data_IF_790696345659
#
_entry.id   IF_790696345659
#
_cell.length_a   1.000
_cell.length_b   1.000
_cell.length_c   1.000
_cell.angle_alpha   90.00
_cell.angle_beta   90.00
_cell.angle_gamma   90.00
#
_symmetry.space_group_name_H-M   'P 1'
#
loop_
_entity.id
_entity.type
_entity.pdbx_description
1 polymer ?
#
# COMPACT_ATOMS: atom_id res chain seq x y z
N UNK A 1 8.96 -0.21 -17.03
CA UNK A 1 10.06 -0.08 -16.22
C UNK A 1 9.64 -0.23 -14.77
N UNK A 2 9.88 -1.73 -14.15
CA UNK A 2 9.44 -2.28 -12.88
C UNK A 2 10.66 -1.42 -12.09
N UNK A 3 9.83 -0.96 -10.50
CA UNK A 3 10.35 -0.34 -9.73
C UNK A 3 9.73 -0.33 -8.94
N UNK A 4 10.33 -0.77 -7.12
CA UNK A 4 10.02 -0.94 -5.98
C UNK A 4 10.86 0.67 -5.35
N UNK A 5 10.01 1.62 -4.44
CA UNK A 5 10.48 2.30 -4.01
C UNK A 5 10.00 2.16 -2.35
N UNK A 6 11.20 2.05 -1.45
CA UNK A 6 10.97 2.30 -0.29
C UNK A 6 10.47 3.91 0.46
N UNK A 7 10.31 3.83 1.61
CA UNK A 7 10.13 5.11 2.56
C UNK A 7 11.47 5.43 2.60
N UNK A 8 12.70 4.93 3.23
CA UNK A 8 13.83 4.63 3.40
C UNK A 8 14.98 4.44 1.99
N UNK A 9 16.03 5.48 1.91
CA UNK A 9 17.27 5.57 1.20
C UNK A 9 17.94 4.05 1.88
N UNK A 10 18.18 3.13 0.42
CA UNK A 10 18.84 2.26 0.94
C UNK A 10 20.63 2.44 1.11
N UNK A 11 21.10 3.62 0.81
CA UNK A 11 22.82 3.77 0.86
C UNK A 11 22.67 4.58 1.52
N UNK A 12 21.48 5.96 2.79
CA UNK A 12 21.79 6.76 3.39
C UNK A 12 21.08 6.15 4.52
N UNK A 13 19.95 4.93 4.79
CA UNK A 13 19.03 4.63 5.36
C UNK A 13 17.85 5.60 6.11
N UNK A 14 18.47 6.55 5.48
CA UNK A 14 17.20 7.44 5.80
C UNK A 14 15.85 7.81 5.22
N UNK A 15 14.65 8.33 5.65
CA UNK A 15 13.37 8.61 4.71
C UNK A 15 14.09 9.47 4.33
N UNK A 16 13.13 9.48 2.36
CA UNK A 16 13.44 10.05 1.71
C UNK A 16 12.72 11.33 1.36
N UNK A 17 13.30 12.85 1.59
CA UNK A 17 12.35 14.01 1.88
C UNK A 17 11.30 14.01 0.73
N UNK A 18 11.58 14.22 -0.46
CA UNK A 18 10.71 14.32 -1.50
C UNK A 18 9.91 12.76 -2.26
N UNK A 19 9.32 12.60 -2.47
CA UNK A 19 8.67 11.51 -3.04
C UNK A 19 8.93 11.94 -4.81
N UNK A 20 9.01 13.09 -5.09
CA UNK A 20 9.06 13.11 -6.66
C UNK A 20 10.24 13.40 -7.01
N UNK A 21 11.24 13.39 -6.48
CA UNK A 21 12.70 13.60 -6.78
C UNK A 21 13.60 12.64 -7.15
N UNK A 22 12.67 11.39 -7.04
CA UNK A 22 12.90 10.21 -7.94
C UNK A 22 12.94 9.85 -9.02
N UNK A 23 12.22 10.74 -9.98
CA UNK A 23 11.64 10.87 -11.30
C UNK A 23 12.04 11.74 -12.06
N UNK A 24 13.17 12.09 -12.93
CA UNK A 24 12.96 13.22 -13.51
C UNK A 24 11.69 13.07 -14.44
N UNK A 25 10.87 12.34 -14.73
CA UNK A 25 9.79 12.27 -15.45
C UNK A 25 8.69 11.39 -14.65
N UNK A 26 7.42 11.97 -13.96
CA UNK A 26 6.42 11.44 -13.39
C UNK A 26 5.94 9.45 -14.58
N UNK A 27 5.96 8.67 -13.84
CA UNK A 27 5.80 7.83 -14.42
C UNK A 27 4.23 7.03 -14.79
N UNK A 28 4.15 6.80 -15.52
CA UNK A 28 2.37 6.59 -16.00
C UNK A 28 2.17 5.72 -15.06
N UNK A 29 2.96 4.60 -14.71
CA UNK A 29 2.26 3.82 -13.72
C UNK A 29 2.58 3.52 -12.40
N UNK A 30 1.93 4.04 -11.40
CA UNK A 30 2.44 4.51 -9.95
C UNK A 30 1.08 3.85 -9.47
N UNK A 31 1.43 2.83 -8.21
CA UNK A 31 0.81 2.06 -7.14
C UNK A 31 1.38 2.16 -5.98
N UNK A 32 0.71 2.23 -4.99
CA UNK A 32 0.98 2.31 -3.37
C UNK A 32 0.20 1.16 -2.53
N UNK A 33 1.18 0.37 -2.11
CA UNK A 33 0.54 -0.79 -1.00
C UNK A 33 0.36 -0.88 0.46
N UNK A 34 -0.91 -0.37 0.00
CA UNK A 34 -1.25 0.26 1.49
C UNK A 34 -1.84 -1.13 2.51
N UNK A 35 -1.85 -1.20 3.89
CA UNK A 35 -1.62 -2.40 4.49
C UNK A 35 -1.09 -2.65 5.77
N UNK A 36 -1.48 -3.63 6.95
CA UNK A 36 -0.24 -3.61 8.06
C UNK A 36 1.10 -3.76 7.47
N UNK A 37 1.77 -3.13 8.81
CA UNK A 37 3.08 -3.43 8.12
C UNK A 37 3.85 -4.64 9.01
N UNK A 38 4.59 -5.27 9.06
CA UNK A 38 5.11 -6.54 9.64
C UNK A 38 5.71 -5.49 11.47
N UNK A 39 5.31 -6.28 12.50
CA UNK A 39 5.85 -5.72 13.98
C UNK A 39 7.18 -6.10 14.31
N UNK A 40 7.33 -7.42 13.77
CA UNK A 40 8.49 -7.96 14.00
C UNK A 40 9.13 -9.13 12.95
N UNK A 41 10.37 -9.57 13.36
CA UNK A 41 11.08 -9.92 12.34
C UNK A 41 10.40 -11.58 12.08
N UNK A 42 9.72 -11.44 13.22
CA UNK A 42 9.30 -12.88 12.20
C UNK A 42 7.85 -13.27 11.63
N UNK A 43 7.42 -11.67 11.06
CA UNK A 43 6.26 -11.77 10.66
C UNK A 43 5.97 -11.63 8.96
N UNK A 44 5.86 -12.23 8.05
CA UNK A 44 5.64 -12.42 6.39
C UNK A 44 4.89 -10.96 6.24
N UNK A 45 6.17 -10.02 4.84
CA UNK A 45 5.16 -9.16 4.60
C UNK A 45 4.77 -9.74 3.34
N UNK A 46 3.24 -9.47 3.75
CA UNK A 46 2.52 -10.10 2.38
C UNK A 46 2.70 -9.34 1.07
N UNK A 47 3.62 -7.52 1.20
CA UNK A 47 4.00 -6.90 -0.11
C UNK A 47 5.14 -7.71 -1.14
N UNK A 48 5.66 -8.58 -0.21
CA UNK A 48 6.76 -9.69 -1.14
C UNK A 48 5.94 -10.16 -2.22
N UNK A 49 4.53 -11.09 -1.51
CA UNK A 49 4.16 -11.95 -2.19
C UNK A 49 3.55 -11.20 -3.41
N UNK A 50 2.64 -9.83 -3.08
CA UNK A 50 2.20 -9.21 -3.66
C UNK A 50 2.90 -8.49 -4.97
N UNK A 51 4.45 -8.38 -4.70
CA UNK A 51 5.38 -7.79 -5.49
C UNK A 51 5.72 -9.10 -6.89
N UNK A 52 5.88 -10.22 -6.26
CA UNK A 52 5.87 -11.38 -6.85
C UNK A 52 4.95 -11.24 -8.06
N UNK A 53 3.63 -11.26 -7.68
CA UNK A 53 1.89 -11.59 -8.46
C UNK A 53 2.32 -10.02 -9.42
N UNK A 54 2.79 -9.43 -9.13
CA UNK A 54 2.60 -8.04 -10.19
C UNK A 54 3.49 -7.90 -11.08
N UNK A 55 4.79 -8.31 -10.58
CA UNK A 55 5.63 -9.06 -12.21
C UNK A 55 5.42 -10.41 -12.92
N UNK A 56 4.34 -11.10 -12.13
CA UNK A 56 4.07 -12.36 -12.90
C UNK A 56 3.03 -11.97 -14.02
N UNK A 57 2.59 -10.95 -13.44
CA UNK A 57 0.81 -10.03 -13.69
C UNK A 57 1.78 -9.16 -14.98
N UNK A 58 2.91 -9.03 -15.10
CA UNK A 58 3.38 -8.37 -16.23
C UNK A 58 3.36 -6.88 -16.33
N UNK A 59 2.85 -6.03 -15.01
CA UNK A 59 3.09 -5.04 -14.28
C UNK A 59 4.28 -4.28 -14.44
N UNK A 60 3.92 -3.10 -15.29
CA UNK A 60 5.61 -2.74 -15.58
C UNK A 60 4.93 -0.51 -15.24
N UNK A 61 5.48 -0.51 -14.18
CA UNK A 61 5.23 0.85 -13.44
C UNK A 61 6.18 0.74 -11.95
N UNK A 62 6.17 1.66 -11.62
CA UNK A 62 6.18 1.80 -9.92
C UNK A 62 5.81 1.45 -9.01
N UNK A 63 6.17 0.59 -7.94
CA UNK A 63 5.70 0.24 -6.49
C UNK A 63 6.43 1.11 -5.46
N UNK A 64 4.92 2.03 -4.76
CA UNK A 64 5.76 2.40 -3.00
C UNK A 64 4.91 1.28 -2.18
N UNK A 65 6.06 0.85 -1.52
CA UNK A 65 6.06 -0.24 -0.54
C UNK A 65 6.84 0.54 0.81
N UNK A 66 5.76 0.97 1.69
CA UNK A 66 5.90 1.43 3.12
C UNK A 66 6.22 0.90 3.65
N UNK A 67 6.68 -0.51 3.86
CA UNK A 67 8.06 -1.09 4.61
C UNK A 67 9.34 -1.10 4.60
N UNK A 68 9.40 -0.59 5.69
CA UNK A 68 10.88 0.36 6.19
C UNK A 68 11.88 -0.56 6.91
N UNK A 69 12.73 -1.50 6.14
CA UNK A 69 13.92 -2.29 6.89
C UNK A 69 14.78 -1.67 7.40
N UNK A 70 15.23 -0.25 7.51
CA UNK A 70 15.74 0.71 8.38
C UNK A 70 15.16 1.77 9.47
N UNK A 71 14.41 1.39 10.13
CA UNK A 71 13.42 1.69 10.88
C UNK A 71 15.11 2.49 11.91
N UNK A 72 15.05 3.75 12.18
CA UNK A 72 15.79 4.14 13.38
C UNK A 72 15.03 5.16 14.15
N UNK A 73 14.88 4.59 15.44
CA UNK A 73 13.93 4.81 16.65
C UNK A 73 15.09 6.08 17.52
N UNK A 74 16.04 6.32 16.88
CA UNK A 74 16.83 7.67 17.13
C UNK A 74 16.51 8.83 16.92
N UNK A 75 15.58 8.89 15.64
CA UNK A 75 15.07 10.13 15.16
C UNK A 75 13.93 10.64 15.43
N UNK A 76 13.55 11.56 16.34
CA UNK A 76 12.46 11.72 17.34
C UNK A 76 11.33 12.08 15.94
N UNK A 77 11.87 12.57 14.76
CA UNK A 77 10.76 12.72 13.91
C UNK A 77 10.72 11.37 12.69
N UNK A 78 10.96 10.77 13.04
CA UNK A 78 11.11 9.25 11.87
C UNK A 78 9.70 8.84 11.55
N UNK A 79 8.90 8.51 12.79
CA UNK A 79 7.76 8.56 12.42
C UNK A 79 6.75 9.67 11.88
N UNK A 80 6.83 10.69 11.69
CA UNK A 80 6.13 12.07 11.02
C UNK A 80 6.74 11.50 9.64
N UNK A 81 8.25 11.86 9.54
CA UNK A 81 8.63 11.93 8.06
C UNK A 81 8.01 10.91 6.93
N UNK A 82 8.00 9.46 7.59
CA UNK A 82 7.75 8.49 6.94
C UNK A 82 5.78 8.74 6.89
N UNK A 83 5.33 8.84 7.68
CA UNK A 83 3.76 9.36 7.22
C UNK A 83 3.58 10.27 6.19
N UNK A 84 4.53 11.13 6.12
CA UNK A 84 4.45 12.29 4.78
C UNK A 84 5.09 11.54 3.92
N UNK A 85 5.85 11.16 3.91
CA UNK A 85 6.20 10.42 2.58
C UNK A 85 4.99 9.65 2.18
N UNK A 86 4.77 8.31 3.13
CA UNK A 86 3.42 7.49 2.71
C UNK A 86 2.53 8.28 1.89
N UNK A 87 1.69 9.54 2.89
CA UNK A 87 0.54 10.31 2.32
C UNK A 87 1.06 10.73 0.89
N UNK A 88 2.04 11.68 0.67
CA UNK A 88 2.43 11.81 -0.60
C UNK A 88 2.32 10.55 -1.72
N UNK A 89 3.70 9.60 -1.34
CA UNK A 89 3.64 8.37 -2.14
C UNK A 89 1.91 7.72 -2.73
N UNK A 90 1.03 7.77 -1.99
CA UNK A 90 -0.55 7.26 -1.80
C UNK A 90 -1.04 8.39 -2.67
N UNK A 91 -0.95 9.98 -2.68
CA UNK A 91 -1.69 10.74 -3.31
C UNK A 91 -0.81 10.91 -4.68
N UNK A 92 0.43 10.40 -5.13
CA UNK A 92 1.01 10.72 -6.12
C UNK A 92 0.33 9.54 -7.03
N UNK A 93 0.29 8.16 -6.47
CA UNK A 93 0.00 7.20 -7.14
C UNK A 93 -1.38 7.24 -8.06
N UNK A 94 -1.60 6.31 -9.15
CA UNK A 94 -2.38 6.27 -10.28
C UNK A 94 -3.94 5.29 -9.22
N UNK A 95 -3.15 4.31 -8.27
CA UNK A 95 -4.04 3.40 -7.82
C UNK A 95 -3.33 3.22 -5.89
N UNK A 96 -4.78 3.21 -5.20
CA UNK A 96 -4.17 2.63 -4.12
C UNK A 96 -4.41 1.10 -3.83
N UNK A 97 -3.66 0.53 -3.34
CA UNK A 97 -3.88 -1.33 -3.41
C UNK A 97 -4.04 -1.26 -1.51
N UNK A 98 -5.43 -1.47 -1.09
CA UNK A 98 -5.11 -2.19 -0.17
C UNK A 98 -5.67 -3.64 0.17
N UNK A 99 -4.90 -3.82 1.08
CA UNK A 99 -4.91 -5.51 1.44
C UNK A 99 -4.83 -5.64 2.62
N UNK A 100 -5.89 -6.29 3.52
CA UNK A 100 -6.42 -6.25 4.96
C UNK A 100 -6.20 -7.62 5.87
N UNK A 101 -5.45 -8.31 5.57
CA UNK A 101 -5.11 -9.32 6.26
C UNK A 101 -5.26 -9.24 8.02
N UNK A 102 -6.36 -8.34 8.38
CA UNK A 102 -5.68 -8.10 10.33
C UNK A 102 -6.23 -9.01 10.92
N UNK A 103 -5.93 -9.57 11.93
CA UNK A 103 -5.96 -10.34 13.05
C UNK A 103 -6.37 -9.96 14.31
N UNK A 104 -6.74 -10.41 15.45
CA UNK A 104 -6.40 -9.43 16.74
C UNK A 104 -5.34 -9.16 17.25
N UNK A 105 -3.94 -9.71 17.13
CA UNK A 105 -3.08 -9.09 17.55
C UNK A 105 -2.95 -7.96 16.64
N UNK A 106 -3.13 -8.31 15.39
CA UNK A 106 -2.72 -6.84 14.07
C UNK A 106 -3.67 -6.39 13.27
N UNK A 107 -4.61 -5.27 14.32
CA UNK A 107 -5.76 -4.96 13.93
C UNK A 107 -5.81 -3.77 12.71
N UNK A 108 -4.76 -3.96 12.12
CA UNK A 108 -4.35 -2.52 10.91
C UNK A 108 -4.92 -1.21 11.35
N UNK A 109 -4.66 -0.21 12.60
CA UNK A 109 -5.42 0.81 12.95
C UNK A 109 -5.00 1.82 12.29
N UNK A 110 -4.13 2.43 11.79
CA UNK A 110 -3.44 3.09 11.02
C UNK A 110 -4.38 3.07 9.15
N UNK A 111 -4.22 1.30 8.67
CA UNK A 111 -4.68 1.40 7.71
C UNK A 111 -6.17 1.80 7.62
N UNK A 112 -7.15 1.96 8.46
CA UNK A 112 -8.82 2.62 8.42
C UNK A 112 -8.25 3.61 8.04
N UNK A 113 -7.57 4.90 8.70
CA UNK A 113 -7.69 6.00 8.25
C UNK A 113 -7.35 6.49 7.46
N UNK A 114 -5.84 5.55 6.99
CA UNK A 114 -5.48 5.72 5.24
C UNK A 114 -7.02 5.42 4.11
N UNK A 115 -7.52 4.39 4.52
CA UNK A 115 -8.65 3.84 3.68
C UNK A 115 -9.78 4.59 4.20
N UNK A 116 -10.35 5.29 5.09
CA UNK A 116 -11.00 6.45 5.23
C UNK A 116 -10.67 7.45 4.43
N UNK A 117 -9.60 8.17 4.61
CA UNK A 117 -9.39 9.42 3.52
C UNK A 117 -9.20 9.09 1.90
N UNK A 118 -9.46 7.81 1.74
CA UNK A 118 -9.94 7.21 0.37
C UNK A 118 -11.25 6.28 -0.46
N UNK A 119 -11.84 6.50 0.77
CA UNK A 119 -13.59 6.29 0.90
C UNK A 119 -14.64 7.36 0.32
N UNK A 120 -13.83 8.37 0.08
CA UNK A 120 -14.81 9.38 -0.31
C UNK A 120 -14.67 9.28 -2.38
N UNK A 121 -15.63 10.12 -2.75
CA UNK A 121 -16.23 9.80 -3.85
C UNK A 121 -15.47 10.00 -5.15
N UNK A 122 -14.47 11.14 -4.58
CA UNK A 122 -13.51 11.48 -5.48
C UNK A 122 -12.32 11.05 -5.27
N UNK A 123 -11.98 10.09 -4.76
CA UNK A 123 -10.93 8.89 -4.72
C UNK A 123 -11.38 8.03 -4.97
N UNK A 124 -12.31 7.31 -4.89
CA UNK A 124 -13.13 5.82 -4.86
C UNK A 124 -12.52 5.17 -5.81
N UNK A 125 -12.18 5.96 -7.12
CA UNK A 125 -11.98 4.93 -8.11
C UNK A 125 -10.26 4.54 -8.25
N UNK A 126 -9.53 5.12 -7.58
CA UNK A 126 -7.83 4.85 -7.03
C UNK A 126 -7.77 4.06 -6.40
N UNK A 127 -8.73 3.17 -5.88
CA UNK A 127 -8.75 1.80 -5.07
C UNK A 127 -9.13 1.00 -5.34
N UNK A 128 -8.18 0.11 -4.92
CA UNK A 128 -8.30 -1.56 -5.02
C UNK A 128 -8.23 -2.41 -3.59
N UNK A 129 -8.82 -3.26 -3.33
CA UNK A 129 -9.62 -3.40 -2.37
C UNK A 129 -9.11 -5.27 -1.86
N UNK A 130 -8.97 -5.71 -1.11
CA UNK A 130 -8.54 -7.08 -0.99
C UNK A 130 -8.92 -7.05 0.63
N UNK A 131 -9.63 -8.15 1.52
CA UNK A 131 -9.29 -8.57 2.25
C UNK A 131 -9.81 -10.31 2.44
N UNK A 132 -8.80 -11.18 3.20
CA UNK A 132 -8.99 -12.69 2.77
C UNK A 132 -9.83 -12.88 3.67
N UNK A 133 -10.60 -14.36 3.83
CA UNK A 133 -11.64 -14.56 4.46
C UNK A 133 -11.17 -14.90 5.70
N UNK A 134 -10.15 -15.21 5.91
CA UNK A 134 -9.69 -15.41 7.64
C UNK A 134 -9.84 -13.86 8.37
N UNK A 135 -9.67 -12.91 7.70
CA UNK A 135 -9.54 -11.86 8.11
C UNK A 135 -10.62 -10.92 9.16
N UNK A 136 -10.55 -10.83 10.42
CA UNK A 136 -11.48 -10.39 11.32
C UNK A 136 -11.83 -8.88 11.29
N UNK A 137 -12.67 -8.80 12.29
CA UNK A 137 -13.42 -7.44 12.03
C UNK A 137 -13.03 -6.11 11.07
N UNK A 138 -13.70 -6.75 9.46
CA UNK A 138 -14.03 -6.25 8.67
C UNK A 138 -15.05 -5.82 8.11
N UNK A 139 -16.33 -6.00 8.95
CA UNK A 139 -18.06 -6.34 8.85
C UNK A 139 -17.94 -4.74 8.55
N UNK A 140 -17.56 -3.89 8.79
CA UNK A 140 -18.01 -2.40 8.88
C UNK A 140 -17.26 -1.98 7.21
N UNK A 141 -16.03 -2.04 7.22
CA UNK A 141 -15.48 -2.04 5.80
C UNK A 141 -16.41 -2.36 4.68
N UNK A 142 -16.63 -3.87 4.80
CA UNK A 142 -17.85 -4.55 3.92
C UNK A 142 -18.83 -4.12 3.37
N UNK A 143 -19.72 -3.54 4.59
CA UNK A 143 -20.91 -3.07 4.17
C UNK A 143 -20.50 -1.56 3.70
N UNK A 144 -19.51 -0.71 4.17
CA UNK A 144 -19.18 0.70 3.72
C UNK A 144 -19.30 0.67 1.96
N UNK A 145 -18.49 -0.69 1.15
CA UNK A 145 -17.95 -0.84 0.21
C UNK A 145 -19.12 -1.21 -0.63
N UNK A 146 -20.07 -1.77 -0.56
CA UNK A 146 -21.43 -2.14 -0.29
C UNK A 146 -21.94 -1.26 -1.02
N UNK A 147 -22.25 -0.45 0.06
CA UNK A 147 -23.06 1.10 0.02
C UNK A 147 -22.32 2.31 -1.11
N UNK A 148 -20.90 1.78 -1.45
CA UNK A 148 -20.36 2.97 -2.84
C UNK A 148 -20.27 1.63 -3.97
N UNK A 149 -20.57 0.62 -3.76
CA UNK A 149 -21.02 -0.50 -5.29
C UNK A 149 -19.79 -0.68 -5.56
N UNK A 150 -18.82 -0.78 -4.80
CA UNK A 150 -17.23 -1.01 -4.85
C UNK A 150 -17.01 -2.86 -4.80
N UNK A 151 -16.41 -2.95 -5.77
CA UNK A 151 -16.00 -4.73 -5.01
C UNK A 151 -14.63 -4.67 -4.07
N UNK A 152 -14.51 -6.01 -3.18
CA UNK A 152 -13.11 -6.39 -2.89
C UNK A 152 -13.01 -8.10 -3.37
N UNK A 153 -11.78 -8.49 -3.00
CA UNK A 153 -11.52 -9.08 -3.65
C UNK A 153 -10.85 -10.61 -2.71
N UNK A 154 -10.86 -11.64 -2.24
CA UNK A 154 -10.13 -12.41 -0.59
C UNK A 154 -9.52 -12.55 -1.20
N UNK A 155 -8.41 -12.90 -2.57
CA UNK A 155 -7.57 -13.78 -2.00
C UNK A 155 -6.14 -12.53 -2.97
N UNK A 156 -5.13 -12.40 -2.94
CA UNK A 156 -4.47 -11.79 -3.38
C UNK A 156 -3.51 -11.71 -4.50
N UNK A 157 -3.45 -12.92 -4.95
CA UNK A 157 -2.86 -13.03 -6.55
C UNK A 157 -4.11 -12.68 -7.50
N UNK A 158 -5.60 -12.54 -6.88
CA UNK A 158 -6.55 -11.98 -7.85
C UNK A 158 -6.38 -10.76 -7.83
N UNK A 159 -6.59 -10.00 -6.66
CA UNK A 159 -5.86 -8.71 -6.71
C UNK A 159 -4.83 -7.92 -7.27
N UNK A 160 -4.00 -8.87 -7.45
CA UNK A 160 -2.45 -7.92 -8.10
C UNK A 160 -2.75 -8.36 -9.22
N UNK A 161 -3.43 -9.52 -9.71
CA UNK A 161 -3.47 -9.43 -11.39
C UNK A 161 -4.55 -8.07 -11.54
N UNK A 162 -5.73 -7.86 -10.98
CA UNK A 162 -6.64 -7.08 -11.01
C UNK A 162 -6.41 -5.67 -11.03
N UNK A 163 -5.31 -5.50 -10.56
CA UNK A 163 -4.27 -4.50 -10.69
C UNK A 163 -3.59 -4.03 -11.62
N UNK A 164 -2.46 -4.93 -11.93
CA UNK A 164 -2.11 -4.59 -13.20
C UNK A 164 -2.74 -4.50 -14.18
N UNK A 165 -3.78 -5.60 -14.61
CA UNK A 165 -4.94 -4.52 -15.35
C UNK A 165 -5.77 -3.12 -15.16
N UNK A 166 -5.83 -3.03 -14.31
CA UNK A 166 -6.10 -1.48 -14.20
C UNK A 166 -5.52 -0.30 -14.16
N UNK A 167 -4.18 -1.20 -14.51
CA UNK A 167 -3.27 0.23 -14.58
C UNK A 167 -2.64 0.05 -16.00
N UNK A 168 -3.01 -0.74 -17.06
CA UNK A 168 -2.49 -1.06 -17.91
C UNK A 168 -2.48 0.62 -18.90
#
# INVERSE_FOLDING_TARGET
MFKVINPADKETKKIREHVSDIFLNKPDRMIFLAGPCPRNDYDEDWRNEAIEYLKEAGFDGVIFNPTNPYYDASDPFYLEKQTEWERKAMLMSNKVVFWIPRTEEHPALTTNIELGEFLVKEKIDKILIGMPDFAVKNEYIKIRLKMLNKHYDTDLKTLMYRVAEETK
#
